data_IF_483214578051
#
_entry.id   IF_483214578051
#
_cell.length_a   1.000
_cell.length_b   1.000
_cell.length_c   1.000
_cell.angle_alpha   90.00
_cell.angle_beta   90.00
_cell.angle_gamma   90.00
#
_symmetry.space_group_name_H-M   'P 1'
#
loop_
_entity.id
_entity.type
_entity.pdbx_description
1 polymer ?
#
# COMPACT_ATOMS: atom_id res chain seq x y z
N UNK A 1 14.91 -15.42 1.03
CA UNK A 1 15.45 -16.47 -0.35
C UNK A 1 14.68 -17.62 0.69
N UNK A 2 15.07 -17.95 1.93
CA UNK A 2 14.74 -19.57 2.57
C UNK A 2 13.80 -19.75 3.07
N UNK A 3 12.57 -18.98 3.23
CA UNK A 3 11.05 -19.16 2.62
C UNK A 3 10.17 -19.69 1.48
N UNK A 4 11.47 -19.33 0.40
CA UNK A 4 10.03 -19.83 -0.49
C UNK A 4 10.84 -21.12 -1.15
N UNK A 5 11.73 -21.41 -0.60
CA UNK A 5 12.61 -22.41 -1.08
C UNK A 5 11.49 -24.12 -0.35
N UNK A 6 11.32 -23.54 1.09
CA UNK A 6 10.27 -24.86 1.84
C UNK A 6 9.00 -24.65 1.16
N UNK A 7 8.71 -23.87 0.73
CA UNK A 7 6.86 -24.15 0.07
C UNK A 7 7.09 -24.67 -1.35
N UNK A 8 8.61 -24.39 -2.46
CA UNK A 8 8.28 -24.88 -3.36
C UNK A 8 8.74 -26.73 -3.57
N UNK A 9 8.92 -26.95 -2.47
CA UNK A 9 9.29 -28.56 -1.80
C UNK A 9 8.13 -29.23 -1.89
N UNK A 10 6.76 -28.60 -1.66
CA UNK A 10 5.25 -29.23 -1.22
C UNK A 10 4.48 -29.38 -3.17
N UNK A 11 4.87 -28.26 -4.05
CA UNK A 11 4.18 -28.09 -4.99
C UNK A 11 4.89 -28.85 -6.36
N UNK A 12 4.30 -30.08 -6.90
CA UNK A 12 4.73 -30.46 -7.98
C UNK A 12 4.93 -30.09 -9.32
N UNK A 13 5.01 -28.26 -9.08
CA UNK A 13 4.94 -27.14 -10.44
C UNK A 13 6.04 -26.17 -10.37
N UNK A 14 6.93 -26.42 -11.09
CA UNK A 14 8.15 -25.87 -11.36
C UNK A 14 7.61 -24.01 -11.50
N UNK A 15 7.69 -23.12 -10.26
CA UNK A 15 7.91 -22.14 -10.37
C UNK A 15 8.86 -21.25 -10.47
N UNK A 16 9.19 -20.78 -11.40
CA UNK A 16 10.66 -20.45 -12.10
C UNK A 16 10.85 -18.56 -11.49
N UNK A 17 9.99 -18.29 -10.60
CA UNK A 17 10.28 -17.23 -9.69
C UNK A 17 8.49 -16.31 -9.39
N UNK A 18 8.85 -15.20 -8.50
CA UNK A 18 8.18 -14.50 -8.26
C UNK A 18 8.35 -12.80 -8.77
N UNK A 19 7.39 -12.22 -9.63
CA UNK A 19 7.61 -11.19 -10.00
C UNK A 19 8.09 -10.22 -9.10
N UNK A 20 8.78 -9.11 -9.56
CA UNK A 20 9.34 -8.03 -8.73
C UNK A 20 8.46 -7.60 -8.43
N UNK A 21 7.30 -6.68 -8.64
CA UNK A 21 6.25 -6.62 -8.13
C UNK A 21 5.06 -7.27 -6.85
N UNK A 22 5.21 -8.18 -7.29
CA UNK A 22 4.31 -9.21 -6.26
C UNK A 22 5.37 -9.31 -5.06
N UNK A 23 6.66 -9.80 -4.60
CA UNK A 23 7.66 -9.35 -3.57
C UNK A 23 7.40 -8.60 -3.01
N UNK A 24 7.51 -7.54 -4.12
CA UNK A 24 7.40 -5.82 -2.94
C UNK A 24 6.61 -5.83 -2.61
N UNK A 25 4.92 -6.27 -2.94
CA UNK A 25 3.51 -6.23 -1.92
C UNK A 25 3.62 -7.06 -0.98
N UNK A 26 4.57 -8.00 -0.82
CA UNK A 26 4.77 -9.21 -0.21
C UNK A 26 5.49 -8.87 1.41
N UNK A 27 6.18 -7.92 0.92
CA UNK A 27 7.22 -7.14 1.49
C UNK A 27 6.59 -5.87 2.78
N UNK A 28 5.54 -5.03 1.63
CA UNK A 28 4.86 -3.57 2.27
C UNK A 28 3.79 -4.55 3.62
N UNK A 29 3.02 -5.74 3.06
CA UNK A 29 2.11 -5.75 3.71
C UNK A 29 2.59 -6.64 5.11
N UNK A 30 2.02 -6.28 6.19
CA UNK A 30 2.27 -6.57 7.40
C UNK A 30 2.26 -8.34 7.82
N UNK A 31 1.80 -8.75 7.39
CA UNK A 31 1.36 -10.44 7.67
C UNK A 31 0.62 -10.23 9.21
N UNK A 32 -0.61 -10.20 9.19
CA UNK A 32 -1.26 -10.14 10.49
C UNK A 32 -1.42 -11.68 11.40
N UNK A 33 -1.27 -12.17 10.12
CA UNK A 33 -1.53 -13.82 10.65
C UNK A 33 -0.51 -14.36 10.51
N UNK A 34 0.91 -14.04 10.98
CA UNK A 34 2.40 -14.20 11.03
C UNK A 34 2.35 -15.11 9.84
N UNK A 35 3.72 -15.84 10.13
CA UNK A 35 4.37 -16.03 8.56
C UNK A 35 3.46 -17.24 8.09
N UNK A 36 2.33 -17.97 8.97
CA UNK A 36 1.38 -18.68 8.38
C UNK A 36 0.38 -18.33 7.21
N UNK A 37 0.34 -17.23 7.24
CA UNK A 37 -0.56 -16.04 6.41
C UNK A 37 0.32 -16.11 5.21
N UNK A 38 1.86 -16.08 5.25
CA UNK A 38 2.02 -15.80 4.11
C UNK A 38 2.73 -17.35 3.53
N UNK A 39 3.08 -17.60 4.19
CA UNK A 39 2.91 -19.55 3.50
C UNK A 39 1.41 -20.06 2.94
N UNK A 40 0.38 -19.76 3.56
CA UNK A 40 -0.70 -19.87 2.54
C UNK A 40 -1.43 -19.23 1.71
N UNK A 41 -0.85 -17.80 1.53
CA UNK A 41 -0.80 -16.89 0.30
C UNK A 41 -0.41 -17.23 -0.57
N UNK A 42 1.62 -18.20 -0.29
CA UNK A 42 2.46 -18.70 -1.31
C UNK A 42 1.93 -20.11 -2.02
N UNK A 43 1.26 -21.02 -1.16
CA UNK A 43 0.82 -21.97 -1.53
C UNK A 43 -0.37 -21.86 -2.81
N UNK A 44 -1.09 -20.93 -1.89
CA UNK A 44 -1.95 -20.45 -2.94
C UNK A 44 -1.96 -20.02 -4.42
N UNK A 45 -1.16 -19.05 -4.27
CA UNK A 45 -0.33 -18.35 -5.20
C UNK A 45 0.29 -19.52 -6.55
N UNK A 46 1.19 -20.26 -6.00
CA UNK A 46 1.85 -21.45 -6.69
C UNK A 46 0.23 -22.15 -7.49
N UNK A 47 -0.51 -22.66 -6.67
CA UNK A 47 -2.08 -23.14 -6.94
C UNK A 47 -2.57 -22.88 -8.21
N UNK A 48 -2.43 -21.55 -8.04
CA UNK A 48 -3.23 -21.22 -8.92
C UNK A 48 -2.66 -20.77 -10.86
N UNK A 49 -0.81 -20.71 -10.09
CA UNK A 49 -0.22 -20.32 -11.03
C UNK A 49 0.14 -21.40 -12.54
N UNK A 50 0.16 -20.78 -13.20
CA UNK A 50 0.12 -21.04 -14.26
C UNK A 50 0.84 -21.22 -15.62
N UNK A 51 1.80 -20.19 -15.33
CA UNK A 51 2.78 -19.32 -16.68
C UNK A 51 4.13 -19.50 -15.61
N UNK A 52 4.57 -20.56 -14.67
CA UNK A 52 5.89 -20.32 -14.05
C UNK A 52 6.36 -19.06 -13.21
N UNK A 53 5.66 -18.02 -13.14
CA UNK A 53 5.90 -16.94 -12.75
C UNK A 53 4.89 -16.45 -11.96
N UNK A 54 5.16 -16.53 -10.41
CA UNK A 54 4.27 -15.94 -9.36
C UNK A 54 3.84 -13.72 -9.59
N UNK A 55 2.90 -13.76 -9.92
CA UNK A 55 2.11 -12.60 -10.25
C UNK A 55 1.42 -12.01 -9.38
N UNK A 56 1.31 -10.54 -9.71
CA UNK A 56 0.06 -9.74 -8.66
C UNK A 56 -1.16 -10.24 -8.82
N UNK A 57 -1.36 -10.87 -9.52
CA UNK A 57 -2.68 -11.19 -10.29
C UNK A 57 -2.96 -12.55 -8.96
N UNK A 58 -2.04 -13.38 -8.52
CA UNK A 58 -2.47 -14.58 -8.00
C UNK A 58 -2.10 -14.44 -6.53
N UNK A 59 -2.53 -12.88 -6.37
CA UNK A 59 -2.44 -12.54 -4.64
C UNK A 59 -3.52 -12.64 -3.96
N UNK A 60 -3.98 -12.66 -3.04
CA UNK A 60 -5.15 -12.41 -2.22
C UNK A 60 -6.07 -10.84 -2.15
N UNK A 61 -7.03 -10.80 -2.64
CA UNK A 61 -7.26 -8.99 -2.25
C UNK A 61 -6.84 -8.46 -1.88
N UNK A 62 -7.08 -8.59 -0.15
CA UNK A 62 -6.26 -8.48 0.68
C UNK A 62 -5.04 -7.99 0.79
N UNK A 63 -3.83 -8.40 -0.44
CA UNK A 63 -2.38 -8.03 -0.66
C UNK A 63 -2.62 -7.18 -1.56
N UNK A 64 -2.86 -7.42 -2.66
CA UNK A 64 -3.29 -6.63 -4.10
C UNK A 64 -4.00 -4.92 -3.52
N UNK A 65 -5.21 -5.13 -2.77
CA UNK A 65 -5.85 -3.67 -2.53
C UNK A 65 -4.99 -3.32 -0.81
N UNK A 66 -3.80 -4.00 -0.52
CA UNK A 66 -2.95 -3.23 1.08
C UNK A 66 -2.31 -2.03 0.13
N UNK A 67 -2.63 -0.65 0.82
CA UNK A 67 -1.76 0.56 0.19
C UNK A 67 -1.15 0.56 1.68
N UNK A 68 -0.16 0.56 1.97
CA UNK A 68 0.93 1.04 2.93
C UNK A 68 0.62 2.64 2.93
N UNK A 69 0.01 3.13 4.54
CA UNK A 69 0.20 4.25 4.92
C UNK A 69 1.39 4.85 5.10
N UNK A 70 2.77 4.26 4.61
CA UNK A 70 4.32 4.69 5.08
C UNK A 70 3.99 5.56 3.93
N UNK A 71 4.27 7.14 3.96
CA UNK A 71 4.68 7.58 2.84
C UNK A 71 6.37 7.51 2.54
N UNK A 72 6.70 6.68 2.14
CA UNK A 72 7.63 6.39 1.38
C UNK A 72 8.52 6.80 0.32
N UNK A 73 8.97 7.75 0.64
CA UNK A 73 9.77 8.61 -0.58
C UNK A 73 10.47 8.05 -1.36
N UNK A 74 11.52 7.31 -0.78
CA UNK A 74 12.39 6.41 -1.11
C UNK A 74 11.99 5.50 -2.12
N UNK A 75 11.27 6.08 -3.37
CA UNK A 75 11.41 4.68 -4.70
C UNK A 75 12.90 4.67 -4.61
N UNK A 76 13.56 3.89 -4.83
CA UNK A 76 15.21 2.96 -5.36
C UNK A 76 14.91 3.12 -6.74
N UNK A 77 13.63 2.50 -6.93
CA UNK A 77 13.44 2.40 -8.56
C UNK A 77 12.83 3.11 -9.54
N UNK A 78 13.29 3.98 -10.26
CA UNK A 78 12.30 4.88 -11.11
C UNK A 78 10.80 4.47 -11.54
N UNK A 79 10.73 3.02 -11.69
CA UNK A 79 9.37 2.49 -11.71
C UNK A 79 8.47 2.77 -10.71
N UNK A 80 8.91 3.03 -9.65
CA UNK A 80 8.08 3.40 -8.12
C UNK A 80 8.00 4.52 -8.36
N UNK A 81 7.87 5.75 -9.02
CA UNK A 81 7.28 6.91 -9.13
C UNK A 81 6.16 7.17 -9.27
N UNK A 82 6.11 7.61 -8.81
CA UNK A 82 4.04 7.83 -8.39
C UNK A 82 4.01 9.42 -8.65
N UNK A 83 3.20 10.21 -9.69
CA UNK A 83 2.77 11.31 -9.17
C UNK A 83 2.53 12.00 -8.32
N UNK A 84 2.97 13.27 -8.04
CA UNK A 84 3.11 13.99 -7.05
C UNK A 84 2.15 14.01 -6.31
N UNK A 85 0.74 14.06 -6.63
CA UNK A 85 -0.56 14.40 -6.26
C UNK A 85 -0.88 13.08 -5.33
N UNK A 86 -0.26 12.24 -5.67
CA UNK A 86 -0.27 10.86 -5.23
C UNK A 86 0.03 11.02 -3.55
N UNK A 87 1.54 11.44 -4.00
CA UNK A 87 2.18 11.15 -2.79
C UNK A 87 1.57 12.38 -1.04
N UNK A 88 0.94 13.62 -2.65
CA UNK A 88 0.57 14.87 -1.17
C UNK A 88 -0.91 14.36 -0.85
N UNK A 89 -1.74 13.58 -1.31
CA UNK A 89 -2.89 12.82 -0.93
C UNK A 89 -3.00 11.98 0.39
N UNK A 90 -2.19 11.02 0.18
CA UNK A 90 -1.59 10.23 1.07
C UNK A 90 -1.03 11.04 2.47
N UNK A 91 -0.17 12.19 2.16
CA UNK A 91 0.66 12.95 3.45
C UNK A 91 -0.54 13.49 4.00
N UNK A 92 -1.22 14.17 3.58
CA UNK A 92 -2.79 14.78 3.98
C UNK A 92 -3.36 14.07 4.97
N UNK A 93 -3.99 13.29 4.06
CA UNK A 93 -4.38 11.98 4.87
C UNK A 93 -3.88 11.56 6.30
N UNK A 94 -2.48 11.38 6.21
CA UNK A 94 -2.05 10.81 7.93
C UNK A 94 -1.96 11.97 8.18
N UNK A 95 -1.37 13.25 7.94
CA UNK A 95 -1.52 14.53 8.79
C UNK A 95 -2.57 14.77 9.36
N UNK A 96 -4.03 14.49 8.79
CA UNK A 96 -4.86 14.65 9.40
C UNK A 96 -5.65 13.77 10.33
N UNK A 97 -4.71 12.45 10.02
CA UNK A 97 -5.13 11.34 10.77
C UNK A 97 -4.41 11.54 12.20
N UNK A 98 -2.95 12.05 12.36
CA UNK A 98 -2.20 12.03 13.20
C UNK A 98 -2.63 13.36 14.10
N UNK A 99 -3.27 14.30 13.73
CA UNK A 99 -3.74 15.30 14.46
C UNK A 99 -4.83 15.61 14.90
N UNK A 100 -5.76 13.80 14.94
CA UNK A 100 -7.38 14.05 15.09
C UNK A 100 -8.48 14.76 14.00
N UNK A 101 -7.96 15.19 12.82
CA UNK A 101 -8.93 15.71 12.10
C UNK A 101 -9.06 17.29 12.58
N UNK A 102 -8.11 17.68 13.12
CA UNK A 102 -7.82 18.87 13.44
C UNK A 102 -7.40 20.11 12.24
N UNK A 103 -7.82 20.93 11.44
CA UNK A 103 -7.62 21.12 10.21
C UNK A 103 -6.90 22.11 10.68
N UNK A 104 -6.70 23.06 11.54
CA UNK A 104 -5.94 24.04 11.59
C UNK A 104 -5.16 23.91 11.94
N UNK A 105 -4.50 22.56 12.60
CA UNK A 105 -3.22 21.82 12.90
C UNK A 105 -2.85 21.29 11.99
N UNK A 106 -3.40 21.22 11.07
CA UNK A 106 -3.17 20.27 10.23
C UNK A 106 -2.57 20.92 8.92
N UNK A 107 -2.86 22.03 8.55
CA UNK A 107 -2.97 22.87 7.45
C UNK A 107 -1.77 23.54 8.33
N UNK A 108 -1.19 23.69 8.75
CA UNK A 108 0.31 24.82 9.36
C UNK A 108 1.26 23.57 9.61
N UNK A 109 1.07 22.13 10.17
CA UNK A 109 2.04 21.39 9.60
C UNK A 109 2.56 20.75 7.91
N UNK A 110 1.11 20.84 7.36
CA UNK A 110 1.36 20.81 5.66
C UNK A 110 1.90 22.20 5.12
N UNK A 111 2.44 23.14 5.78
CA UNK A 111 2.67 24.53 5.31
C UNK A 111 1.55 25.22 4.83
N UNK A 112 0.30 24.80 4.58
CA UNK A 112 -0.54 25.45 3.96
C UNK A 112 -1.23 26.61 4.44
N UNK A 113 -1.95 27.20 4.09
CA UNK A 113 -3.12 28.26 4.37
C UNK A 113 -4.20 27.00 4.77
N UNK A 114 -5.53 27.63 5.33
CA UNK A 114 -6.61 26.80 5.46
C UNK A 114 -7.63 26.67 4.11
N UNK A 115 -7.50 27.42 3.52
CA UNK A 115 -7.94 27.68 1.95
C UNK A 115 -7.86 26.39 0.90
N UNK A 116 -6.07 26.28 1.32
CA UNK A 116 -5.50 25.55 0.73
C UNK A 116 -5.72 24.25 0.89
N UNK A 117 -5.25 23.61 1.86
CA UNK A 117 -6.30 22.44 2.79
C UNK A 117 -7.28 21.76 2.31
N UNK A 118 -8.18 23.26 2.52
CA UNK A 118 -10.14 22.92 2.00
C UNK A 118 -9.80 22.31 0.51
N UNK A 119 -9.40 22.99 -0.51
CA UNK A 119 -9.23 23.17 -2.15
C UNK A 119 -8.88 21.72 -1.55
N UNK A 120 -7.67 21.15 -1.88
CA UNK A 120 -7.00 20.16 -1.78
C UNK A 120 -8.13 18.55 -1.31
N UNK A 121 -8.82 19.15 -0.12
CA UNK A 121 -9.56 18.03 0.89
C UNK A 121 -10.60 17.73 -0.55
N UNK A 122 -11.40 18.92 -0.72
CA UNK A 122 -12.12 18.79 -1.85
C UNK A 122 -11.84 18.13 -2.93
N UNK A 123 -10.61 18.33 -3.56
CA UNK A 123 -10.38 17.53 -4.87
C UNK A 123 -9.73 16.05 -4.49
N UNK A 124 -9.11 15.65 -3.28
CA UNK A 124 -9.06 14.39 -2.95
C UNK A 124 -10.24 13.52 -2.41
N UNK A 125 -11.40 14.08 -2.31
CA UNK A 125 -12.69 13.68 -1.67
C UNK A 125 -11.96 13.37 -0.02
N UNK A 126 -11.38 14.14 0.49
CA UNK A 126 -11.18 13.98 1.97
C UNK A 126 -12.60 14.45 2.71
N UNK A 127 -13.21 13.74 3.29
CA UNK A 127 -14.06 14.80 4.37
C UNK A 127 -14.19 15.42 5.16
N UNK A 128 -14.95 17.02 4.87
CA UNK A 128 -14.36 18.17 5.51
C UNK A 128 -16.15 19.02 5.90
N UNK A 129 -16.51 18.51 6.64
CA UNK A 129 -17.96 19.08 7.02
C UNK A 129 -17.84 20.85 7.51
N UNK A 130 -17.79 21.74 6.98
CA UNK A 130 -18.03 23.47 7.47
C UNK A 130 -19.57 22.93 8.40
N UNK A 131 -19.02 23.08 9.37
CA UNK A 131 -20.19 23.66 10.35
C UNK A 131 -20.50 24.93 10.30
N UNK A 132 -21.28 25.63 9.31
CA UNK A 132 -22.08 26.97 8.92
C UNK A 132 -21.91 27.37 10.12
N UNK A 133 -20.79 27.70 10.44
CA UNK A 133 -20.86 29.43 11.59
C UNK A 133 -21.85 30.11 10.85
N UNK A 134 -23.25 30.23 11.76
CA UNK A 134 -24.17 31.17 11.66
C UNK A 134 -23.87 32.13 12.45
#
# INVERSE_FOLDING_TARGET
QHFAEMAWAKSARDVLGISSAAARKMMEYPWPGNVRELENCLERAVALNRTGEIGLSDMPKRIKDYESSTVLVAAADPMELVPMHVVEERYIRRVLGAVGNNKTRAARLLGFDRKTLYRKMTRYGIPHTEAKEV
#
